data_IF_092499828374
#
_entry.id   IF_092499828374
#
_cell.length_a   1.000
_cell.length_b   1.000
_cell.length_c   1.000
_cell.angle_alpha   90.00
_cell.angle_beta   90.00
_cell.angle_gamma   90.00
#
_symmetry.space_group_name_H-M   'P 1'
#
loop_
_entity.id
_entity.type
_entity.pdbx_description
1 polymer ?
#
# COMPACT_ATOMS: atom_id res chain seq x y z
N UNK A 1 -7.45 -10.25 17.63
CA UNK A 1 -7.03 -11.51 18.77
C UNK A 1 -6.93 -10.29 20.10
N UNK A 2 -5.96 -9.32 19.85
CA UNK A 2 -5.61 -8.38 21.55
C UNK A 2 -7.07 -8.21 21.40
N UNK A 3 -7.44 -7.28 20.68
CA UNK A 3 -9.25 -6.97 21.90
C UNK A 3 -9.56 -8.45 22.19
N UNK A 4 -10.00 -9.12 21.87
CA UNK A 4 -10.16 -10.18 22.57
C UNK A 4 -9.92 -11.24 23.62
N UNK A 5 -8.19 -10.73 23.92
CA UNK A 5 -7.63 -11.10 24.69
C UNK A 5 -8.14 -10.19 25.81
N UNK A 6 -7.81 -8.82 25.25
CA UNK A 6 -8.06 -7.68 26.57
C UNK A 6 -9.76 -8.02 26.73
N UNK A 7 -10.80 -8.32 26.23
CA UNK A 7 -12.26 -8.91 26.58
C UNK A 7 -12.61 -10.10 27.30
N UNK A 8 -11.49 -11.31 27.08
CA UNK A 8 -11.36 -11.80 28.35
C UNK A 8 -11.04 -11.75 29.75
N UNK A 9 -10.20 -10.76 30.01
CA UNK A 9 -9.40 -10.04 31.12
C UNK A 9 -10.40 -9.09 31.52
N UNK A 10 -11.14 -9.00 30.92
CA UNK A 10 -11.97 -7.89 31.43
C UNK A 10 -13.77 -8.57 32.38
N UNK A 11 -13.83 -9.42 30.91
CA UNK A 11 -14.80 -10.61 31.88
C UNK A 11 -14.32 -11.61 32.93
N UNK A 12 -13.50 -11.72 33.19
CA UNK A 12 -12.42 -12.68 34.07
C UNK A 12 -12.56 -11.52 35.90
N UNK A 13 -11.96 -9.78 35.37
CA UNK A 13 -12.68 -9.48 36.41
C UNK A 13 -13.80 -9.31 36.99
N UNK A 14 -14.46 -9.46 35.74
CA UNK A 14 -16.05 -8.88 36.16
C UNK A 14 -16.50 -10.52 36.91
N UNK A 15 -16.72 -11.39 36.52
CA UNK A 15 -16.82 -12.90 36.97
C UNK A 15 -16.44 -12.87 38.66
N UNK A 16 -15.19 -12.53 38.90
CA UNK A 16 -14.88 -12.76 40.15
C UNK A 16 -15.86 -11.83 41.02
N UNK A 17 -16.11 -10.60 40.65
CA UNK A 17 -17.13 -9.18 40.92
C UNK A 17 -18.53 -9.74 41.38
N UNK A 18 -19.20 -10.12 40.01
CA UNK A 18 -20.32 -10.25 39.80
C UNK A 18 -20.92 -11.93 40.74
N UNK A 19 -19.68 -13.01 40.52
CA UNK A 19 -19.91 -13.87 41.32
C UNK A 19 -20.31 -15.02 40.17
N UNK A 20 -20.09 -15.06 39.34
CA UNK A 20 -21.04 -15.43 37.68
C UNK A 20 -19.95 -16.06 36.90
N UNK A 21 -19.86 -17.15 35.75
CA UNK A 21 -18.96 -17.34 35.28
C UNK A 21 -18.40 -16.48 34.48
N UNK A 22 -17.63 -16.14 33.81
CA UNK A 22 -17.13 -15.28 32.93
C UNK A 22 -17.76 -15.90 31.60
N UNK A 23 -17.86 -16.88 30.98
CA UNK A 23 -18.42 -17.29 29.87
C UNK A 23 -19.90 -17.30 29.79
N UNK A 24 -20.56 -16.48 31.03
CA UNK A 24 -22.24 -15.95 30.98
C UNK A 24 -22.33 -14.95 30.76
N UNK A 25 -21.04 -14.35 30.73
CA UNK A 25 -21.08 -12.58 30.86
C UNK A 25 -20.79 -12.16 29.43
N UNK A 26 -21.05 -11.11 29.17
CA UNK A 26 -20.70 -10.43 27.49
C UNK A 26 -20.26 -8.78 27.97
N UNK A 27 -19.66 -8.10 27.10
CA UNK A 27 -19.62 -6.55 27.23
C UNK A 27 -19.77 -6.08 25.47
N UNK A 28 -20.25 -4.72 25.50
CA UNK A 28 -20.99 -4.06 24.65
C UNK A 28 -20.90 -2.59 25.61
N UNK A 29 -20.61 -1.73 24.54
CA UNK A 29 -20.76 -0.08 24.57
C UNK A 29 -20.38 0.36 26.01
N UNK A 30 -19.05 -0.06 27.06
CA UNK A 30 -18.28 -0.11 28.14
C UNK A 30 -19.00 -0.88 29.12
N UNK A 31 -19.97 -1.84 28.34
CA UNK A 31 -20.94 -1.98 29.81
C UNK A 31 -20.54 -3.37 29.81
N UNK A 32 -20.59 -3.70 30.58
CA UNK A 32 -20.83 -5.44 31.19
C UNK A 32 -22.08 -6.19 31.29
N UNK A 33 -22.62 -7.24 31.09
CA UNK A 33 -23.63 -7.91 31.44
C UNK A 33 -23.86 -9.92 31.23
N UNK A 34 -24.87 -9.90 31.81
CA UNK A 34 -25.05 -11.60 31.62
C UNK A 34 -25.87 -11.84 30.74
N UNK A 35 -25.17 -12.66 29.65
CA UNK A 35 -25.90 -12.94 28.50
C UNK A 35 -27.48 -13.21 28.55
N UNK A 36 -28.07 -13.92 29.70
CA UNK A 36 -29.19 -14.07 30.02
C UNK A 36 -30.23 -13.11 30.46
N UNK A 37 -29.57 -11.82 30.93
CA UNK A 37 -29.98 -10.79 31.88
C UNK A 37 -29.47 -9.54 31.27
N UNK A 38 -29.65 -9.31 30.13
CA UNK A 38 -29.05 -7.90 29.13
C UNK A 38 -29.53 -6.47 30.07
N UNK A 39 -30.62 -6.76 30.88
CA UNK A 39 -30.45 -5.31 31.38
C UNK A 39 -30.05 -5.46 32.62
N UNK A 40 -29.30 -6.26 32.91
CA UNK A 40 -28.73 -6.14 34.09
C UNK A 40 -26.83 -4.99 33.94
N UNK A 41 -27.05 -4.24 33.86
CA UNK A 41 -25.97 -3.63 33.00
C UNK A 41 -24.73 -2.71 33.53
N UNK A 42 -23.27 -3.22 34.08
CA UNK A 42 -22.45 -2.42 34.73
C UNK A 42 -21.50 -1.75 34.14
N UNK A 43 -21.55 -0.55 34.38
CA UNK A 43 -20.29 -0.05 33.74
C UNK A 43 -18.87 -0.62 34.13
N UNK A 44 -18.13 -0.54 32.68
CA UNK A 44 -16.17 -0.92 33.15
C UNK A 44 -15.73 -0.73 34.48
N UNK A 45 -15.76 0.63 34.37
CA UNK A 45 -15.22 1.47 35.84
C UNK A 45 -16.12 0.91 36.85
N UNK A 46 -16.75 0.18 37.11
CA UNK A 46 -17.56 -0.69 38.04
C UNK A 46 -16.59 -1.68 38.31
N UNK A 47 -16.23 -2.55 36.98
CA UNK A 47 -15.67 -3.74 37.16
C UNK A 47 -13.61 -3.37 37.83
N UNK A 48 -13.77 -2.50 36.82
CA UNK A 48 -12.05 -1.88 36.83
C UNK A 48 -11.86 -1.61 38.67
N UNK A 49 -12.88 -0.43 39.08
CA UNK A 49 -12.38 -0.11 40.45
C UNK A 49 -11.97 1.26 39.93
N UNK A 50 -11.15 1.76 38.99
CA UNK A 50 -10.98 3.12 38.46
C UNK A 50 -10.34 3.53 37.71
N UNK A 51 -10.64 4.76 36.89
CA UNK A 51 -10.75 4.82 35.35
C UNK A 51 -9.00 4.65 35.14
N UNK A 52 -8.19 4.51 35.96
CA UNK A 52 -6.80 4.29 35.75
C UNK A 52 -6.48 2.99 35.35
N UNK A 53 -6.89 1.97 35.53
CA UNK A 53 -6.57 0.56 34.99
C UNK A 53 -6.78 0.18 33.90
N UNK A 54 -5.85 0.17 33.31
CA UNK A 54 -5.70 -0.28 31.93
C UNK A 54 -5.80 -1.81 31.81
N UNK A 55 -6.64 -2.49 31.08
CA UNK A 55 -6.53 -4.04 30.50
C UNK A 55 -5.77 -3.77 29.44
N UNK A 56 -4.96 -4.39 29.70
CA UNK A 56 -3.78 -4.49 27.98
C UNK A 56 -3.89 -5.86 27.39
N UNK A 57 -4.58 -6.31 26.31
CA UNK A 57 -4.93 -7.43 25.12
C UNK A 57 -3.46 -7.54 24.53
N UNK A 58 -2.98 -8.75 24.67
CA UNK A 58 -2.00 -9.01 23.68
C UNK A 58 -2.65 -10.05 22.82
N UNK A 59 -2.23 -9.96 21.24
CA UNK A 59 -2.19 -10.62 20.31
C UNK A 59 -1.61 -10.74 19.19
N UNK A 60 -0.70 -11.76 18.74
CA UNK A 60 0.05 -12.25 17.36
C UNK A 60 -0.64 -12.69 16.69
N UNK A 61 -0.72 -11.93 15.26
CA UNK A 61 -1.10 -12.57 14.07
C UNK A 61 0.20 -12.98 13.36
N UNK A 62 -0.06 -14.77 12.86
CA UNK A 62 0.93 -14.72 11.94
C UNK A 62 0.00 -15.46 11.08
N UNK A 63 0.70 -14.49 9.58
CA UNK A 63 0.34 -15.52 8.26
C UNK A 63 0.90 -16.37 8.01
N UNK A 64 -0.32 -17.10 8.09
CA UNK A 64 -0.30 -18.96 7.39
C UNK A 64 -0.07 -19.48 6.16
N UNK A 65 -0.32 -18.11 4.77
CA UNK A 65 -0.44 -18.56 3.70
C UNK A 65 0.07 -17.51 2.74
N UNK A 66 0.82 -17.80 1.52
CA UNK A 66 0.75 -16.92 0.75
C UNK A 66 0.10 -16.74 -0.44
N UNK A 67 -1.19 -15.85 -0.15
CA UNK A 67 -1.57 -15.48 -1.23
C UNK A 67 -0.90 -13.91 -1.68
N UNK A 68 -0.60 -14.25 -2.98
CA UNK A 68 -0.60 -13.41 -4.01
C UNK A 68 -1.56 -12.31 -4.39
N UNK A 69 -1.01 -10.97 -4.06
CA UNK A 69 -2.06 -9.94 -4.88
C UNK A 69 -1.04 -9.80 -5.92
N UNK A 70 -1.84 -8.94 -6.91
CA UNK A 70 -0.97 -8.86 -7.94
C UNK A 70 -1.58 -7.05 -8.94
N UNK A 71 -0.52 -6.48 -9.29
CA UNK A 71 -0.97 -5.66 -10.08
C UNK A 71 -0.90 -5.52 -11.47
N UNK A 72 -1.15 -4.86 -12.53
CA UNK A 72 -0.93 -4.87 -14.07
C UNK A 72 -0.70 -3.68 -14.01
N UNK A 73 -0.09 -2.80 -15.02
CA UNK A 73 -0.16 -1.73 -15.54
C UNK A 73 -0.11 -1.24 -17.47
N UNK A 74 -0.66 -0.85 -17.59
CA UNK A 74 -0.62 -0.17 -18.97
C UNK A 74 -0.18 1.29 -18.87
N UNK A 75 0.50 1.61 -20.10
CA UNK A 75 0.85 2.88 -20.23
C UNK A 75 1.25 3.03 -21.70
N UNK A 76 0.61 4.12 -21.85
CA UNK A 76 0.52 4.78 -23.35
C UNK A 76 1.46 5.98 -23.13
N UNK A 77 2.23 6.11 -24.07
CA UNK A 77 3.71 7.32 -24.54
C UNK A 77 3.61 7.71 -25.40
N UNK A 78 4.22 9.39 -25.40
CA UNK A 78 4.84 9.65 -26.96
C UNK A 78 6.06 10.20 -26.99
N UNK A 79 7.37 9.66 -28.04
CA UNK A 79 8.59 9.48 -27.76
C UNK A 79 8.70 10.55 -29.12
N UNK A 80 9.17 11.64 -28.74
CA UNK A 80 10.23 12.30 -29.77
C UNK A 80 11.77 11.83 -30.31
N UNK A 81 11.19 11.04 -31.18
CA UNK A 81 12.40 10.83 -32.60
C UNK A 81 13.58 10.88 -32.36
N UNK A 82 13.14 12.49 -32.43
CA UNK A 82 14.54 13.02 -32.67
C UNK A 82 15.47 14.12 -31.39
N UNK A 83 14.96 14.00 -30.11
CA UNK A 83 15.46 14.42 -29.07
C UNK A 83 15.43 12.99 -28.15
N UNK A 84 15.00 12.29 -28.21
CA UNK A 84 14.38 10.95 -27.58
C UNK A 84 13.94 11.28 -26.30
N UNK A 85 13.16 12.26 -26.08
CA UNK A 85 12.37 12.97 -24.77
C UNK A 85 10.83 11.51 -25.00
N UNK A 86 10.51 11.53 -24.05
CA UNK A 86 9.38 10.43 -23.40
C UNK A 86 8.23 11.33 -22.42
N UNK A 87 7.05 11.64 -22.80
CA UNK A 87 5.87 11.71 -22.56
C UNK A 87 4.85 10.29 -22.15
N UNK A 88 4.89 10.67 -20.94
CA UNK A 88 3.60 9.69 -20.99
C UNK A 88 2.32 10.33 -20.94
N UNK A 89 1.64 9.86 -21.27
CA UNK A 89 -0.03 10.33 -21.97
C UNK A 89 -0.85 9.82 -20.90
N UNK A 90 -1.09 8.50 -20.41
CA UNK A 90 -2.07 8.35 -19.69
C UNK A 90 -1.12 6.76 -18.68
N UNK A 91 -1.74 6.39 -18.11
CA UNK A 91 -1.76 5.12 -17.70
C UNK A 91 -2.86 4.24 -17.03
N UNK A 92 -2.87 2.92 -16.98
CA UNK A 92 -4.27 2.27 -15.71
C UNK A 92 -2.91 1.64 -15.46
N UNK A 93 -3.39 1.41 -13.82
CA UNK A 93 -3.45 0.53 -12.92
C UNK A 93 -4.70 -0.82 -12.89
N UNK A 94 -4.61 -2.24 -13.03
CA UNK A 94 -5.28 -3.19 -12.35
C UNK A 94 -5.18 -3.78 -11.28
N UNK A 95 -5.45 -3.94 -10.11
CA UNK A 95 -5.09 -4.34 -9.16
C UNK A 95 -6.00 -5.37 -8.13
N UNK A 96 -5.93 -6.14 -7.61
CA UNK A 96 -6.49 -6.84 -6.38
C UNK A 96 -5.95 -7.06 -5.48
N UNK A 97 -7.13 -6.14 -4.33
CA UNK A 97 -6.50 -6.05 -3.28
C UNK A 97 -7.68 -6.81 -1.69
N UNK A 98 -8.28 -7.85 -2.37
CA UNK A 98 -8.90 -8.96 -1.66
C UNK A 98 -10.30 -8.00 -1.40
N UNK A 99 -10.77 -7.82 -0.10
CA UNK A 99 -11.94 -6.94 0.29
C UNK A 99 -11.22 -5.38 0.60
N UNK A 100 -11.81 -4.83 0.02
CA UNK A 100 -11.70 -2.94 -0.18
C UNK A 100 -12.07 -2.82 1.19
N UNK A 101 -11.33 -2.35 2.22
CA UNK A 101 -11.48 -1.71 3.64
C UNK A 101 -11.76 -0.42 3.49
N UNK A 102 -10.97 0.21 2.90
CA UNK A 102 -11.24 1.75 2.22
C UNK A 102 -10.77 2.29 1.11
N UNK A 103 -11.90 2.27 0.00
CA UNK A 103 -11.45 2.35 -1.56
C UNK A 103 -11.23 3.94 -1.54
N UNK A 104 -10.99 4.71 -0.74
CA UNK A 104 -10.33 6.27 -1.14
C UNK A 104 -9.09 5.95 -0.65
N UNK A 105 -8.51 5.15 0.60
CA UNK A 105 -7.27 5.24 0.87
C UNK A 105 -6.00 4.28 -0.44
N UNK A 106 -6.84 2.57 -0.71
CA UNK A 106 -6.89 2.25 -1.98
C UNK A 106 -6.33 2.63 -3.24
N UNK A 107 -7.27 3.45 -3.69
CA UNK A 107 -7.75 4.60 -4.28
C UNK A 107 -6.32 5.39 -4.83
N UNK A 108 -5.78 6.19 -3.35
CA UNK A 108 -4.31 7.23 -3.15
C UNK A 108 -3.21 6.09 -2.65
N UNK A 109 -3.74 4.92 -2.46
CA UNK A 109 -2.04 4.41 -2.80
C UNK A 109 -1.80 3.96 -4.00
N UNK A 110 -2.58 3.63 -4.88
CA UNK A 110 -2.23 3.37 -6.60
C UNK A 110 -1.53 4.43 -7.11
N UNK A 111 -2.49 5.69 -6.93
CA UNK A 111 -1.73 6.91 -7.79
C UNK A 111 -0.54 7.51 -7.27
N UNK A 112 -0.40 7.49 -5.69
CA UNK A 112 0.72 7.65 -5.24
C UNK A 112 1.77 6.70 -5.55
N UNK A 113 1.61 5.59 -5.64
CA UNK A 113 2.99 4.54 -5.94
C UNK A 113 3.13 4.52 -7.53
N UNK A 114 2.09 4.80 -8.16
CA UNK A 114 2.24 5.06 -9.66
C UNK A 114 3.43 6.35 -9.52
N UNK A 115 3.21 7.46 -9.37
CA UNK A 115 3.72 8.45 -9.56
C UNK A 115 4.90 8.64 -9.00
N UNK A 116 5.28 8.22 -7.32
CA UNK A 116 6.66 8.25 -7.27
C UNK A 116 7.59 6.48 -7.55
N UNK A 117 6.81 5.92 -7.21
CA UNK A 117 7.32 4.51 -7.04
C UNK A 117 8.02 3.95 -8.51
N UNK A 118 6.63 4.28 -9.34
CA UNK A 118 6.76 3.82 -10.90
C UNK A 118 7.08 4.61 -11.97
N UNK A 119 6.24 5.88 -12.27
CA UNK A 119 6.51 6.65 -13.35
C UNK A 119 7.75 7.38 -13.37
N UNK A 120 8.23 7.88 -11.93
CA UNK A 120 9.32 8.47 -11.81
C UNK A 120 10.42 7.65 -11.76
N UNK A 121 10.43 6.66 -11.56
CA UNK A 121 11.18 5.50 -11.19
C UNK A 121 11.79 5.43 -12.89
N UNK A 122 10.56 4.64 -13.49
CA UNK A 122 10.84 5.00 -14.98
C UNK A 122 11.69 5.79 -16.06
N UNK A 123 11.28 7.11 -15.71
CA UNK A 123 11.71 8.66 -16.59
C UNK A 123 12.57 9.32 -16.32
N UNK A 124 12.70 9.89 -14.85
CA UNK A 124 13.66 10.75 -13.79
C UNK A 124 14.17 10.50 -12.77
N UNK A 125 14.23 9.18 -12.04
CA UNK A 125 14.93 9.28 -10.41
C UNK A 125 16.28 8.60 -11.02
N UNK A 126 17.20 8.85 -10.22
CA UNK A 126 18.62 8.70 -10.56
C UNK A 126 19.46 8.76 -9.82
N UNK A 127 19.84 7.76 -9.54
CA UNK A 127 21.43 8.12 -8.42
C UNK A 127 22.66 8.32 -8.78
N UNK A 128 22.67 9.43 -9.29
CA UNK A 128 24.18 9.51 -9.82
C UNK A 128 25.25 9.65 -8.48
N UNK A 129 26.41 8.73 -8.25
CA UNK A 129 27.05 8.74 -7.79
C UNK A 129 28.43 8.80 -8.19
N UNK A 130 29.44 10.21 -7.99
CA UNK A 130 30.64 10.39 -8.10
C UNK A 130 31.71 9.53 -7.90
N UNK A 131 32.11 8.44 -8.43
CA UNK A 131 32.93 6.81 -8.03
C UNK A 131 34.19 7.13 -7.65
N UNK A 132 34.94 8.44 -7.92
CA UNK A 132 35.96 8.91 -6.97
C UNK A 132 36.39 9.59 -5.62
N UNK A 133 35.19 9.76 -5.57
CA UNK A 133 34.78 10.83 -4.08
C UNK A 133 33.57 9.65 -3.08
N UNK A 134 33.34 8.69 -3.91
CA UNK A 134 32.50 7.81 -3.41
C UNK A 134 31.02 8.19 -2.83
N UNK A 135 29.98 9.23 -3.33
CA UNK A 135 29.19 9.92 -2.82
C UNK A 135 28.36 10.28 -3.46
N UNK A 136 27.08 10.78 -3.45
CA UNK A 136 25.98 10.91 -4.23
C UNK A 136 26.12 12.01 -4.70
N UNK A 137 25.82 12.72 -6.18
CA UNK A 137 25.87 14.01 -6.63
C UNK A 137 24.64 14.79 -6.42
N UNK A 138 23.57 13.88 -6.26
CA UNK A 138 22.34 14.00 -6.53
C UNK A 138 21.49 13.64 -5.29
N UNK A 139 22.32 14.05 -4.06
CA UNK A 139 21.40 13.65 -2.77
C UNK A 139 20.76 15.05 -1.91
N UNK A 140 19.99 15.92 -2.86
CA UNK A 140 19.31 17.04 -2.82
C UNK A 140 18.18 17.46 -3.58
N UNK A 141 16.96 18.00 -2.99
CA UNK A 141 16.39 18.65 -3.78
C UNK A 141 16.51 19.14 -5.08
N UNK A 142 17.44 19.77 -5.63
CA UNK A 142 17.64 20.03 -6.66
C UNK A 142 18.36 20.08 -7.87
N UNK A 143 19.29 18.74 -7.36
CA UNK A 143 19.91 17.61 -8.26
C UNK A 143 18.94 16.44 -8.23
N UNK A 144 18.56 16.12 -7.27
CA UNK A 144 17.53 14.79 -7.85
C UNK A 144 16.29 14.84 -8.57
N UNK A 145 15.87 14.79 -9.71
CA UNK A 145 14.86 14.55 -10.41
C UNK A 145 13.52 13.70 -10.23
N UNK A 146 12.67 14.32 -9.73
CA UNK A 146 11.42 14.27 -10.31
C UNK A 146 10.21 15.22 -10.54
N UNK A 147 9.00 14.45 -11.24
CA UNK A 147 7.75 15.01 -12.00
C UNK A 147 7.43 16.27 -10.78
N UNK A 148 7.26 17.15 -11.56
CA UNK A 148 6.33 18.06 -10.97
C UNK A 148 4.55 17.52 -10.88
N UNK A 149 3.37 18.27 -10.56
CA UNK A 149 1.81 17.51 -10.57
C UNK A 149 1.65 18.37 -11.96
N UNK A 150 1.75 19.25 -12.64
CA UNK A 150 1.27 19.41 -14.01
C UNK A 150 1.65 18.74 -14.79
N UNK A 151 3.04 17.59 -14.25
CA UNK A 151 3.49 16.27 -15.83
C UNK A 151 2.86 15.02 -15.19
N UNK A 152 1.67 15.05 -13.86
CA UNK A 152 0.99 13.78 -13.80
C UNK A 152 0.38 13.48 -14.99
N UNK A 153 0.70 12.37 -15.91
CA UNK A 153 -0.70 11.99 -16.41
C UNK A 153 -2.18 11.84 -15.82
N UNK A 154 -3.21 11.56 -16.71
CA UNK A 154 -4.32 10.98 -16.53
C UNK A 154 -4.15 9.53 -16.08
N UNK A 155 -4.47 9.19 -14.92
CA UNK A 155 -4.30 7.85 -14.15
C UNK A 155 -6.01 7.18 -13.71
N UNK A 156 -5.81 5.92 -14.41
CA UNK A 156 -6.92 5.41 -13.97
C UNK A 156 -6.48 4.02 -12.94
N UNK A 157 -7.58 3.55 -12.40
CA UNK A 157 -7.33 2.63 -11.30
C UNK A 157 -8.56 1.70 -10.93
N UNK A 158 -8.40 0.56 -11.74
CA UNK A 158 -9.31 -0.67 -11.49
C UNK A 158 -9.00 -1.66 -10.36
N UNK A 159 -9.90 -1.55 -9.78
CA UNK A 159 -9.93 -2.44 -8.21
C UNK A 159 -10.60 -3.48 -7.95
N UNK A 160 -10.04 -4.73 -8.35
CA UNK A 160 -10.78 -5.44 -7.98
C UNK A 160 -10.90 -6.40 -6.67
N UNK A 161 -11.68 -7.14 -6.08
CA UNK A 161 -12.38 -7.44 -5.28
C UNK A 161 -12.13 -9.44 -4.43
N UNK A 162 -11.37 -10.09 -4.98
CA UNK A 162 -11.08 -11.28 -4.71
C UNK A 162 -11.64 -11.90 -3.33
N UNK A 163 -12.42 -12.81 -3.14
CA UNK A 163 -12.41 -13.23 -2.20
C UNK A 163 -11.88 -14.61 -2.02
N UNK A 164 -10.92 -14.21 -1.03
CA UNK A 164 -9.87 -14.91 -0.07
C UNK A 164 -10.70 -15.32 1.27
N UNK A 165 -10.02 -16.65 1.43
CA UNK A 165 -10.23 -17.06 2.81
C UNK A 165 -8.81 -16.57 3.70
N UNK A 166 -9.10 -15.80 4.70
CA UNK A 166 -8.12 -15.18 5.20
C UNK A 166 -9.04 -14.59 6.65
N UNK A 167 -8.14 -14.79 7.67
CA UNK A 167 -8.46 -14.39 9.03
C UNK A 167 -8.55 -12.74 9.02
N UNK A 168 -7.89 -12.23 8.13
CA UNK A 168 -7.61 -10.29 8.28
C UNK A 168 -8.71 -9.94 7.07
N UNK A 169 -10.04 -10.37 7.50
CA UNK A 169 -11.18 -9.33 7.02
C UNK A 169 -11.55 -9.61 5.57
N UNK A 170 -10.64 -10.65 5.14
CA UNK A 170 -10.33 -11.21 3.37
C UNK A 170 -9.48 -10.22 2.51
N UNK A 171 -8.94 -9.31 3.36
CA UNK A 171 -8.50 -8.21 2.94
C UNK A 171 -6.77 -8.57 2.42
N UNK A 172 -5.88 -8.07 1.34
CA UNK A 172 -4.62 -8.11 1.20
C UNK A 172 -3.79 -6.95 1.29
N UNK A 173 -2.77 -7.10 1.39
CA UNK A 173 -1.59 -6.10 1.75
C UNK A 173 -1.46 -5.50 0.47
N UNK A 174 -1.53 -3.73 0.42
CA UNK A 174 -1.79 -3.15 -0.93
C UNK A 174 -1.03 -2.05 -0.36
N UNK A 175 0.59 -2.21 -0.28
CA UNK A 175 1.53 -1.18 -0.13
C UNK A 175 2.42 -0.98 -1.44
N UNK A 176 3.59 -1.68 -1.84
CA UNK A 176 4.41 -1.43 -2.76
C UNK A 176 3.96 -2.22 -4.20
N UNK A 177 2.88 -2.77 -4.30
CA UNK A 177 2.61 -3.59 -5.15
C UNK A 177 1.98 -2.84 -6.45
N UNK A 178 1.25 -1.89 -5.99
CA UNK A 178 0.86 -0.93 -6.69
C UNK A 178 1.65 -0.56 -7.46
N UNK A 179 3.41 -0.14 -6.86
CA UNK A 179 4.23 0.60 -7.99
C UNK A 179 5.35 -0.08 -8.78
N UNK A 180 5.45 -1.27 -8.20
CA UNK A 180 6.55 -1.78 -8.84
C UNK A 180 6.29 -2.45 -10.21
N UNK A 181 5.37 -2.82 -10.67
CA UNK A 181 5.45 -3.04 -12.58
C UNK A 181 5.15 -1.86 -12.99
N UNK A 182 4.89 -0.65 -12.77
CA UNK A 182 4.51 0.67 -13.40
C UNK A 182 5.88 0.77 -14.68
N UNK A 183 6.79 1.15 -14.04
CA UNK A 183 8.32 1.09 -14.60
C UNK A 183 8.54 0.38 -16.30
N UNK A 184 8.32 -1.34 -15.46
CA UNK A 184 8.66 -1.82 -16.93
C UNK A 184 7.30 -1.76 -18.23
N UNK A 185 6.11 -1.85 -17.33
CA UNK A 185 5.20 -1.17 -18.73
C UNK A 185 5.51 0.14 -19.09
N UNK A 186 5.91 1.38 -18.75
CA UNK A 186 6.49 2.23 -19.42
C UNK A 186 7.51 1.88 -20.19
N UNK A 187 8.89 1.38 -19.97
CA UNK A 187 9.79 0.75 -20.60
C UNK A 187 9.13 0.00 -21.61
N UNK A 188 8.13 -0.54 -21.64
CA UNK A 188 7.97 -1.83 -22.75
C UNK A 188 6.97 -0.65 -23.76
N UNK A 189 6.18 0.04 -23.34
CA UNK A 189 6.04 1.25 -24.25
C UNK A 189 6.41 1.81 -24.61
N UNK A 190 7.56 2.67 -24.49
CA UNK A 190 8.86 3.02 -25.25
C UNK A 190 9.40 2.66 -26.32
N UNK A 191 9.66 1.00 -25.73
CA UNK A 191 10.16 -0.19 -26.90
C UNK A 191 9.41 -0.24 -28.02
N UNK A 192 8.21 -0.18 -27.68
CA UNK A 192 7.11 -0.37 -28.68
C UNK A 192 7.10 0.91 -29.25
N UNK A 193 6.52 2.03 -28.89
CA UNK A 193 7.15 3.22 -29.51
C UNK A 193 8.33 3.49 -30.85
N UNK A 194 9.26 3.16 -30.10
CA UNK A 194 10.38 3.48 -30.92
C UNK A 194 11.05 2.33 -31.98
N UNK A 195 10.26 1.07 -31.56
CA UNK A 195 10.58 -0.27 -32.60
C UNK A 195 12.21 -0.82 -32.30
N UNK A 196 12.64 -0.35 -30.54
CA UNK A 196 14.07 -0.97 -30.55
C UNK A 196 13.70 -1.50 -29.21
N UNK A 197 14.29 -2.13 -28.26
CA UNK A 197 14.56 -2.53 -27.38
C UNK A 197 15.29 -1.87 -26.39
N UNK A 198 14.34 -1.10 -25.13
CA UNK A 198 15.07 -0.22 -24.10
C UNK A 198 15.50 -1.13 -22.87
N UNK A 199 16.35 -1.34 -22.56
CA UNK A 199 16.75 -2.03 -21.18
C UNK A 199 16.93 -1.23 -19.90
N UNK A 200 17.01 -0.08 -20.24
CA UNK A 200 17.84 0.45 -18.38
C UNK A 200 16.68 1.73 -18.21
N UNK A 201 16.49 1.96 -16.77
CA UNK A 201 15.80 3.38 -16.63
C UNK A 201 16.72 3.84 -15.66
N UNK A 202 16.76 5.39 -15.67
CA UNK A 202 15.20 5.82 -16.16
C UNK A 202 15.65 5.86 -17.50
N UNK A 203 14.12 6.08 -18.03
CA UNK A 203 14.45 6.17 -19.58
C UNK A 203 14.61 7.55 -20.04
N UNK A 204 15.86 7.90 -19.89
CA UNK A 204 16.31 9.56 -20.18
C UNK A 204 16.04 9.35 -21.62
N UNK A 205 15.94 10.78 -22.27
CA UNK A 205 16.42 10.80 -24.18
C UNK A 205 17.81 10.16 -24.25
N UNK A 206 18.41 10.63 -23.39
CA UNK A 206 19.97 9.19 -24.05
C UNK A 206 20.15 7.96 -24.75
N UNK A 207 19.25 6.96 -23.76
CA UNK A 207 18.71 6.14 -23.11
C UNK A 207 17.89 5.73 -24.42
N UNK A 208 16.62 6.28 -24.82
CA UNK A 208 16.13 6.43 -26.11
C UNK A 208 16.84 6.35 -27.09
N UNK A 209 17.47 7.46 -26.84
CA UNK A 209 18.68 7.65 -28.62
C UNK A 209 19.64 6.48 -28.78
N UNK A 210 19.93 6.30 -27.55
CA UNK A 210 20.94 4.93 -27.56
C UNK A 210 20.34 3.59 -28.19
N UNK A 211 19.26 3.35 -27.69
CA UNK A 211 18.22 2.42 -27.90
C UNK A 211 18.00 2.54 -29.50
N UNK A 212 17.91 3.62 -29.79
CA UNK A 212 17.22 3.23 -31.64
C UNK A 212 18.94 3.31 -32.34
N UNK A 213 20.28 3.63 -31.75
CA UNK A 213 20.97 4.10 -32.48
C UNK A 213 21.62 5.35 -33.37
N UNK A 214 20.56 6.24 -32.83
CA UNK A 214 21.76 7.42 -33.50
C UNK A 214 22.66 7.96 -32.33
N UNK A 215 22.91 7.53 -31.25
CA UNK A 215 23.93 8.03 -30.29
C UNK A 215 24.70 6.13 -29.42
N UNK A 216 25.89 6.20 -29.16
CA UNK A 216 27.04 5.77 -29.20
C UNK A 216 26.86 5.59 -27.50
#
# INVERSE_FOLDING_TARGET
RAANDAKKKLLTLASEKLHMDAEELDTEDFLVFPKKNPQMRLPWIAITGTPEMTITGMGLYQQNFDKPNFALYFAEVEVNLETGEVRLLRALEGTDVGQIIDPVNVRMQAEGSFGAAGADTALFEEMVMDKKLGRFVSGNMIDYKWRTFNEFPPFDTVILESQFDTESFHALGFGEISGSPAPSAILMAVSNAIGAEVKEYPTTPAVVLKAMGKIE
#
